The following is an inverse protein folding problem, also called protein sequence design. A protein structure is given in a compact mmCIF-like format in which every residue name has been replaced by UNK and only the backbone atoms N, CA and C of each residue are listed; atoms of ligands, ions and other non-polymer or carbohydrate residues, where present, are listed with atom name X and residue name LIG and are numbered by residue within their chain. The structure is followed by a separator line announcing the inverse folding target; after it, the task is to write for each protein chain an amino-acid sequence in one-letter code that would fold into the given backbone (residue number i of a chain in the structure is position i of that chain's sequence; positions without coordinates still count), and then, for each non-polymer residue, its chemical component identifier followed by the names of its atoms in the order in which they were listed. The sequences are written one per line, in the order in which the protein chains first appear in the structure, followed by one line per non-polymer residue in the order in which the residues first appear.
data_IF_753348011349
#
_entry.id   IF_753348011349
#
_cell.length_a   1.000
_cell.length_b   1.000
_cell.length_c   1.000
_cell.angle_alpha   90.00
_cell.angle_beta   90.00
_cell.angle_gamma   90.00
#
_symmetry.space_group_name_H-M   'P 1'
#
loop_
_entity.id
_entity.type
_entity.pdbx_description
1 polymer ?
#
# COMPACT_ATOMS: atom_id res chain seq x y z
N UNK A 1 -0.27 -8.21 11.56
CA UNK A 1 -0.18 -7.13 10.53
C UNK A 1 1.49 -7.66 9.92
N UNK A 2 1.34 -7.30 8.75
CA UNK A 2 2.55 -7.46 8.60
C UNK A 2 3.13 -6.05 7.88
N UNK A 3 4.28 -5.54 7.86
CA UNK A 3 4.98 -3.88 7.35
C UNK A 3 6.19 -4.35 6.50
N UNK A 4 6.04 -3.34 5.80
CA UNK A 4 6.97 -3.04 5.09
C UNK A 4 7.45 -1.55 5.18
N UNK A 5 8.60 -1.47 4.27
CA UNK A 5 9.49 -0.18 4.81
C UNK A 5 8.82 0.92 3.82
N UNK A 6 8.95 2.00 4.47
CA UNK A 6 7.81 3.23 4.26
C UNK A 6 9.35 4.40 2.83
N UNK A 7 9.75 3.64 1.68
CA UNK A 7 10.46 4.28 1.46
C UNK A 7 11.66 4.18 1.66
N UNK A 8 12.77 5.32 1.26
CA UNK A 8 13.75 5.58 2.13
C UNK A 8 13.89 5.89 3.70
N UNK A 9 12.72 6.60 3.88
CA UNK A 9 12.29 7.40 5.61
C UNK A 9 12.86 6.69 6.28
N UNK A 10 12.92 5.25 6.46
CA UNK A 10 13.45 4.71 7.60
C UNK A 10 12.45 3.80 8.39
N UNK A 11 11.62 4.50 8.43
CA UNK A 11 10.06 4.04 9.22
C UNK A 11 9.92 2.50 8.39
N UNK A 12 8.79 1.93 9.34
CA UNK A 12 7.89 0.18 9.05
C UNK A 12 6.71 1.10 9.13
N UNK A 13 6.07 0.64 8.33
CA UNK A 13 4.36 0.99 8.04
C UNK A 13 3.78 -0.17 7.90
N UNK A 14 2.19 -0.58 8.66
CA UNK A 14 1.06 -1.78 7.72
C UNK A 14 1.48 -1.70 6.23
N UNK A 15 0.89 -3.17 6.05
CA UNK A 15 0.78 -3.13 3.89
C UNK A 15 -0.16 -2.50 4.02
N UNK A 16 -1.39 -2.49 5.08
CA UNK A 16 -2.83 -1.56 4.99
C UNK A 16 -2.89 -0.69 6.46
N UNK A 17 -3.31 0.32 5.51
CA UNK A 17 -3.69 1.79 6.97
C UNK A 17 -5.15 2.30 6.50
N UNK A 18 -5.55 2.94 7.57
CA UNK A 18 -6.61 3.54 7.15
C UNK A 18 -6.10 5.07 6.85
N UNK A 19 -7.20 5.83 5.56
CA UNK A 19 -6.60 7.08 5.26
C UNK A 19 -7.02 7.99 6.44
N UNK A 20 -5.73 8.58 7.00
CA UNK A 20 -5.71 9.84 7.56
C UNK A 20 -5.17 9.37 9.05
N UNK A 21 -4.94 7.98 9.04
CA UNK A 21 -4.45 7.44 10.60
C UNK A 21 -2.99 6.92 10.40
N UNK A 22 -2.32 7.11 8.96
CA UNK A 22 -1.14 7.22 8.62
C UNK A 22 -0.47 8.06 7.98
N UNK A 23 0.38 9.00 8.73
CA UNK A 23 1.16 10.39 8.27
C UNK A 23 1.87 9.90 6.88
N UNK A 24 1.70 10.62 5.72
CA UNK A 24 2.07 10.51 4.03
C UNK A 24 3.42 10.91 4.07
N UNK A 25 3.62 12.06 4.81
CA UNK A 25 4.60 13.08 4.45
C UNK A 25 4.66 13.38 2.79
N UNK A 26 6.02 13.02 2.37
CA UNK A 26 6.04 13.32 0.96
C UNK A 26 5.63 11.93 -0.30
N UNK A 27 4.90 11.00 0.47
CA UNK A 27 4.77 10.31 -0.19
C UNK A 27 3.78 10.25 -1.99
N UNK A 28 4.29 9.14 -2.91
CA UNK A 28 3.74 9.10 -3.75
C UNK A 28 1.89 8.65 -3.28
N UNK A 29 0.94 9.10 -3.22
CA UNK A 29 -0.59 8.26 -3.62
C UNK A 29 -0.90 8.11 -4.41
N UNK A 30 -1.36 7.21 -5.05
CA UNK A 30 -1.83 6.70 -6.17
C UNK A 30 -3.25 6.12 -5.90
N UNK A 31 -3.65 6.49 -6.97
CA UNK A 31 -5.40 5.63 -7.12
C UNK A 31 -5.31 4.40 -7.63
N UNK A 32 -4.51 3.59 -8.24
CA UNK A 32 -4.19 2.33 -8.46
C UNK A 32 -2.66 2.21 -9.27
N UNK A 33 -2.39 1.01 -9.07
CA UNK A 33 -0.86 0.68 -9.32
C UNK A 33 -0.33 0.03 -11.21
N UNK A 34 -0.99 1.21 -12.05
CA UNK A 34 -0.95 0.40 -13.20
C UNK A 34 0.25 1.22 -13.77
N UNK A 35 0.94 2.51 -13.36
CA UNK A 35 1.21 3.91 -13.83
C UNK A 35 2.79 2.64 -13.44
N UNK A 36 3.61 1.53 -13.85
CA UNK A 36 4.44 1.30 -14.04
C UNK A 36 5.79 2.22 -13.63
N UNK A 37 5.97 3.14 -14.58
CA UNK A 37 6.79 4.49 -14.60
C UNK A 37 6.98 4.72 -13.63
N UNK A 38 6.11 5.49 -13.02
CA UNK A 38 6.02 5.91 -12.00
C UNK A 38 6.49 5.74 -10.39
N UNK A 39 5.63 4.15 -9.94
CA UNK A 39 6.30 3.34 -9.62
C UNK A 39 7.86 3.10 -9.60
N UNK A 40 8.04 3.07 -10.77
CA UNK A 40 9.79 2.96 -10.58
C UNK A 40 10.89 3.90 -10.26
N UNK A 41 10.25 5.75 -11.01
CA UNK A 41 10.81 6.71 -10.71
C UNK A 41 10.85 6.88 -9.01
N UNK A 42 9.27 6.51 -8.21
CA UNK A 42 9.37 7.06 -6.95
C UNK A 42 10.23 6.02 -6.36
N UNK A 43 10.40 4.78 -6.37
CA UNK A 43 11.63 3.84 -5.87
C UNK A 43 12.76 4.56 -5.64
N UNK A 44 12.87 4.50 -7.31
CA UNK A 44 14.68 4.76 -7.30
C UNK A 44 14.81 6.18 -6.14
N UNK A 45 14.01 7.00 -6.59
CA UNK A 45 14.09 8.02 -5.68
C UNK A 45 14.10 8.27 -4.32
N UNK A 46 13.92 6.60 -3.69
CA UNK A 46 13.67 6.69 -2.43
C UNK A 46 12.41 7.50 -1.61
N UNK A 47 11.57 7.48 -2.60
CA UNK A 47 10.07 8.27 -2.24
C UNK A 47 8.90 7.37 -1.67
N UNK A 48 8.66 7.30 -0.61
CA UNK A 48 7.14 6.11 -0.36
C UNK A 48 6.13 6.38 -1.24
N UNK A 49 5.85 4.69 -1.73
CA UNK A 49 4.31 4.72 -2.72
C UNK A 49 3.41 4.34 -1.48
N UNK A 50 2.30 4.70 -1.93
CA UNK A 50 0.78 4.41 -1.12
C UNK A 50 -0.04 4.43 -2.42
N UNK A 51 -1.34 3.23 -2.54
CA UNK A 51 -1.70 3.13 -3.30
C UNK A 51 -3.14 3.12 -2.86
N UNK A 52 -4.48 3.77 -2.96
CA UNK A 52 -5.59 3.60 -2.26
C UNK A 52 -6.56 2.62 -2.49
N UNK A 53 -7.02 1.66 -1.87
CA UNK A 53 -7.54 0.53 -2.02
C UNK A 53 -9.14 0.39 -1.49
N UNK A 54 -9.93 0.37 -2.04
CA UNK A 54 -11.34 -0.21 -1.56
C UNK A 54 -11.98 -1.38 -1.89
N UNK A 55 -11.33 -2.33 -2.03
CA UNK A 55 -11.60 -4.02 -2.04
C UNK A 55 -10.65 -4.87 -1.63
N UNK A 56 -10.82 -6.03 -1.09
CA UNK A 56 -9.53 -6.80 -1.62
C UNK A 56 -8.64 -7.07 -2.88
N UNK A 57 -9.15 -7.18 -3.38
CA UNK A 57 -8.52 -7.10 -5.17
C UNK A 57 -7.78 -6.12 -5.13
N UNK A 58 -8.35 -4.84 -4.92
CA UNK A 58 -7.40 -3.75 -5.00
C UNK A 58 -6.13 -3.64 -4.38
N UNK A 59 -6.56 -4.28 -3.10
CA UNK A 59 -5.05 -3.94 -1.81
C UNK A 59 -4.42 -5.33 -2.49
N UNK A 60 -4.61 -6.41 -2.93
CA UNK A 60 -4.01 -7.09 -3.61
C UNK A 60 -3.46 -7.02 -4.66
N UNK A 61 -3.69 -6.12 -5.58
CA UNK A 61 -3.09 -5.42 -6.97
C UNK A 61 -2.33 -4.33 -6.37
N UNK A 62 -2.09 -3.63 -5.41
CA UNK A 62 -1.22 -2.87 -5.15
C UNK A 62 -0.45 -3.39 -4.23
N UNK A 63 -0.29 -4.32 -3.06
CA UNK A 63 0.69 -4.96 -2.76
C UNK A 63 1.38 -6.11 -3.15
N UNK A 64 1.16 -6.30 -4.48
CA UNK A 64 1.43 -7.20 -5.73
C UNK A 64 2.93 -6.51 -6.19
N UNK A 65 2.46 -5.42 -6.03
CA UNK A 65 4.15 -3.89 -6.04
C UNK A 65 5.06 -4.05 -5.06
N UNK A 66 6.39 -4.43 -5.32
CA UNK A 66 7.08 -4.84 -4.16
C UNK A 66 7.74 -3.41 -3.14
N UNK A 67 7.27 -2.34 -4.61
CA UNK A 67 8.00 -0.61 -4.05
C UNK A 67 6.84 -0.75 -2.98
N UNK A 68 5.43 -0.90 -3.65
CA UNK A 68 4.04 -0.16 -3.09
C UNK A 68 4.27 -0.56 -1.09
N UNK A 69 4.52 0.44 -0.42
CA UNK A 69 4.76 0.46 1.00
C UNK A 69 3.45 -0.09 1.91
N UNK A 70 2.39 0.88 1.44
CA UNK A 70 0.67 0.54 2.13
C UNK A 70 -0.32 0.83 0.89
N UNK A 71 -1.20 -0.17 1.12
CA UNK A 71 -2.79 -0.18 0.87
C UNK A 71 -3.31 1.02 1.88
N UNK A 72 -3.93 2.27 0.86
CA UNK A 72 -4.59 2.91 1.80
C UNK A 72 -6.19 2.66 1.63
N UNK A 73 -6.59 2.60 2.47
CA UNK A 73 -8.27 1.90 2.58
C UNK A 73 -9.12 3.58 3.48
N UNK A 74 -10.39 3.39 2.35
CA UNK A 74 -11.18 4.62 3.11
C UNK A 74 -11.62 4.22 4.73
N UNK A 75 -12.24 5.68 5.44
CA UNK A 75 -12.00 5.00 6.99
C UNK A 75 -13.94 4.32 7.00
N UNK A 76 -14.56 4.47 5.85
CA UNK A 76 -16.08 3.28 5.53
C UNK A 76 -15.60 1.74 5.27
N UNK A 77 -14.49 1.53 5.03
CA UNK A 77 -13.82 0.26 4.79
C UNK A 77 -12.93 -0.17 5.69
N UNK A 78 -13.04 0.10 6.91
CA UNK A 78 -11.88 -0.82 8.00
C UNK A 78 -12.30 -1.74 8.29
N UNK A 79 -12.93 -2.47 7.43
CA UNK A 79 -13.04 -4.35 7.77
C UNK A 79 -12.46 -4.92 6.37
N UNK A 80 -11.58 -3.77 5.85
CA UNK A 80 -10.51 -4.59 4.83
C UNK A 80 -9.60 -4.89 5.77
N UNK A 81 -9.09 -4.01 7.20
CA UNK A 81 -7.93 -3.98 8.00
C UNK A 81 -7.60 -5.85 8.38
N UNK A 82 -8.89 -6.89 8.15
CA UNK A 82 -8.87 -7.89 8.80
C UNK A 82 -9.08 -8.75 8.07
N UNK A 83 -8.89 -8.94 6.41
CA UNK A 83 -8.07 -9.59 4.77
C UNK A 83 -7.17 -10.48 5.07
N UNK A 84 -6.93 -11.51 4.71
CA UNK A 84 -5.88 -12.29 4.76
C UNK A 84 -4.90 -11.96 3.43
N UNK A 85 -4.46 -11.73 3.14
CA UNK A 85 -3.30 -11.39 2.49
C UNK A 85 -3.47 -12.51 1.52
N UNK A 86 -2.67 -13.45 2.50
CA UNK A 86 -2.28 -14.91 2.18
C UNK A 86 -2.73 -15.91 1.21
N UNK A 87 -4.32 -15.98 1.92
CA UNK A 87 -5.15 -16.57 1.30
C UNK A 87 -5.45 -15.67 -0.33
N UNK A 88 -5.30 -14.28 -0.17
CA UNK A 88 -5.67 -13.67 -1.41
C UNK A 88 -4.72 -14.14 -2.53
N UNK A 89 -3.75 -14.47 -1.89
CA UNK A 89 -2.24 -14.50 -3.07
C UNK A 89 -2.22 -16.06 -3.68
N UNK A 90 -2.11 -17.10 -2.57
CA UNK A 90 -2.12 -18.29 -2.48
C UNK A 90 -3.31 -19.23 -3.20
N UNK A 91 -4.65 -18.25 -2.52
CA UNK A 91 -5.88 -19.70 -2.73
C UNK A 91 -5.96 -20.23 -1.35
N UNK A 92 -6.76 -20.57 -0.85
CA UNK A 92 -7.21 -21.76 0.08
C UNK A 92 -6.91 -23.16 0.17
#
# INVERSE_FOLDING_TARGET
MRERWFGATGRRVPEIAVEGELELDDALVLEEATDTERLHEAHEAGRPIVVRARSAEQIKAALSHPEVATALIPPDRRDLLDVDLRELTYGP
#
